data_IF_108610373132
#
_entry.id   IF_108610373132
#
_cell.length_a   1.000
_cell.length_b   1.000
_cell.length_c   1.000
_cell.angle_alpha   90.00
_cell.angle_beta   90.00
_cell.angle_gamma   90.00
#
_symmetry.space_group_name_H-M   'P 1'
#
loop_
_entity.id
_entity.type
_entity.pdbx_description
1 polymer ?
#
# COMPACT_ATOMS: atom_id res chain seq x y z
N UNK A 1 30.80 1.21 47.55
CA UNK A 1 31.02 1.28 46.26
C UNK A 1 30.00 2.46 46.47
N UNK A 2 30.71 4.01 45.66
CA UNK A 2 29.18 4.92 45.58
C UNK A 2 28.73 4.55 44.67
N UNK A 3 27.33 4.95 44.57
CA UNK A 3 26.21 4.42 43.16
C UNK A 3 26.59 5.74 42.51
N UNK A 4 27.31 5.96 41.28
CA UNK A 4 26.97 7.14 40.66
C UNK A 4 25.63 7.83 40.28
N UNK A 5 25.22 8.76 40.78
CA UNK A 5 23.74 8.73 39.97
C UNK A 5 24.02 9.61 38.93
N UNK A 6 23.64 8.85 37.66
CA UNK A 6 23.58 9.59 36.35
C UNK A 6 23.00 11.31 36.85
N UNK A 7 23.11 12.43 36.24
CA UNK A 7 23.11 13.28 36.03
C UNK A 7 21.49 13.59 35.41
N UNK A 8 20.96 14.46 35.71
CA UNK A 8 19.79 14.75 35.20
C UNK A 8 19.07 14.53 33.62
N UNK A 9 21.03 15.11 33.19
CA UNK A 9 20.91 15.32 31.58
C UNK A 9 21.37 14.51 30.86
N UNK A 10 22.50 13.15 31.69
CA UNK A 10 22.56 12.32 31.42
C UNK A 10 21.39 11.03 31.08
N UNK A 11 20.42 11.92 32.48
CA UNK A 11 19.07 10.82 32.21
C UNK A 11 18.78 10.82 30.73
N UNK A 12 18.24 12.21 31.04
CA UNK A 12 17.54 12.34 29.56
C UNK A 12 18.27 11.80 27.92
N UNK A 13 19.63 12.14 27.76
CA UNK A 13 20.72 11.32 26.66
C UNK A 13 20.03 10.03 26.33
N UNK A 14 20.34 9.56 27.90
CA UNK A 14 20.17 7.96 28.27
C UNK A 14 18.84 7.58 27.55
N UNK A 15 17.69 8.11 28.12
CA UNK A 15 15.91 7.95 27.55
C UNK A 15 16.17 8.33 26.07
N UNK A 16 16.94 9.48 25.32
CA UNK A 16 16.27 9.55 23.86
C UNK A 16 17.47 8.95 23.57
N UNK A 17 18.49 8.21 23.87
CA UNK A 17 19.12 6.87 22.84
C UNK A 17 18.22 5.71 23.19
N UNK A 18 17.86 5.56 24.16
CA UNK A 18 16.74 4.31 24.34
C UNK A 18 15.29 4.57 23.29
N UNK A 19 14.47 5.48 23.39
CA UNK A 19 13.88 6.00 22.41
C UNK A 19 14.13 5.51 20.93
N UNK A 20 15.26 6.53 20.74
CA UNK A 20 15.74 6.12 19.02
C UNK A 20 16.01 4.51 18.65
N UNK A 21 16.37 4.16 19.63
CA UNK A 21 17.05 2.42 19.24
C UNK A 21 15.94 2.01 19.43
N UNK A 22 15.10 1.98 20.42
CA UNK A 22 13.40 1.31 20.24
C UNK A 22 12.78 1.95 18.88
N UNK A 23 12.39 2.96 18.46
CA UNK A 23 12.10 3.19 17.24
C UNK A 23 12.82 2.77 15.94
N UNK A 24 14.08 2.61 16.39
CA UNK A 24 14.94 2.00 14.71
C UNK A 24 14.75 0.43 14.79
N UNK A 25 14.30 -0.18 16.08
CA UNK A 25 14.12 -1.87 16.43
C UNK A 25 12.40 -1.87 15.57
N UNK A 26 11.53 -0.90 16.14
CA UNK A 26 10.51 -0.95 15.67
C UNK A 26 10.10 -0.71 14.25
N UNK A 27 11.05 0.15 13.74
CA UNK A 27 11.34 0.79 12.35
C UNK A 27 11.73 -0.60 11.15
N UNK A 28 12.21 -1.42 11.68
CA UNK A 28 13.38 -2.76 11.43
C UNK A 28 12.12 -4.01 11.64
N UNK A 29 11.71 -3.82 12.78
CA UNK A 29 10.58 -5.10 13.23
C UNK A 29 9.28 -4.86 11.87
N UNK A 30 8.85 -3.35 11.85
CA UNK A 30 7.65 -3.32 11.08
C UNK A 30 8.11 -3.79 9.36
N UNK A 31 9.17 -3.27 8.95
CA UNK A 31 9.96 -3.73 7.84
C UNK A 31 10.14 -5.16 7.44
N UNK A 32 10.95 -5.64 8.35
CA UNK A 32 10.82 -7.26 8.63
C UNK A 32 9.68 -8.13 8.74
N UNK A 33 8.59 -7.90 9.59
CA UNK A 33 7.29 -7.92 9.30
C UNK A 33 6.28 -7.76 8.02
N UNK A 34 6.23 -6.47 8.03
CA UNK A 34 5.42 -6.78 6.35
C UNK A 34 6.35 -7.17 5.34
N UNK A 35 7.77 -7.52 5.17
CA UNK A 35 8.19 -8.68 4.23
C UNK A 35 7.79 -10.03 4.46
N UNK A 36 7.66 -10.76 5.62
CA UNK A 36 7.61 -11.69 6.20
C UNK A 36 6.21 -12.56 5.71
N UNK A 37 6.58 -13.64 5.26
CA UNK A 37 5.38 -14.12 4.81
C UNK A 37 4.68 -14.79 5.57
N UNK A 38 3.04 -13.84 5.74
CA UNK A 38 2.08 -14.30 6.51
C UNK A 38 1.70 -15.97 6.56
N UNK A 39 1.46 -17.07 7.37
CA UNK A 39 1.73 -17.99 7.24
C UNK A 39 0.01 -18.16 7.17
N UNK A 40 -0.52 -17.51 8.22
CA UNK A 40 -2.10 -17.85 8.67
C UNK A 40 -2.77 -16.00 8.32
N UNK A 41 -3.24 -15.50 6.80
CA UNK A 41 -3.40 -14.69 6.44
C UNK A 41 -5.11 -14.22 6.94
N UNK A 42 -5.48 -15.76 7.68
CA UNK A 42 -7.17 -14.85 8.42
C UNK A 42 -6.62 -15.48 9.79
N UNK A 43 -6.18 -15.93 9.94
CA UNK A 43 -5.76 -15.84 11.62
C UNK A 43 -6.15 -14.69 12.71
N UNK A 44 -6.88 -14.83 13.94
CA UNK A 44 -7.03 -13.53 14.78
C UNK A 44 -5.98 -13.09 14.96
N UNK A 45 -4.94 -13.84 14.92
CA UNK A 45 -3.57 -13.02 15.34
C UNK A 45 -3.19 -12.09 14.46
N UNK A 46 -3.66 -12.64 13.39
CA UNK A 46 -3.09 -11.78 11.86
C UNK A 46 -4.10 -10.04 11.81
N UNK A 47 -5.11 -10.50 12.25
CA UNK A 47 -6.00 -9.55 12.91
C UNK A 47 -5.58 -8.56 13.76
N UNK A 48 -4.84 -9.20 15.28
CA UNK A 48 -4.11 -8.08 16.31
C UNK A 48 -3.26 -7.40 15.82
N UNK A 49 -2.11 -7.91 14.77
CA UNK A 49 -1.03 -7.86 14.22
C UNK A 49 -1.69 -6.27 13.14
N UNK A 50 -3.19 -6.61 12.76
CA UNK A 50 -2.72 -5.13 11.62
C UNK A 50 -3.94 -3.74 12.41
N UNK A 51 -4.27 -4.36 13.64
CA UNK A 51 -4.96 -3.46 14.76
C UNK A 51 -3.70 -2.60 15.67
N UNK A 52 -2.30 -3.88 15.71
CA UNK A 52 -1.20 -3.02 16.43
C UNK A 52 -0.04 -1.99 15.54
N UNK A 53 -0.67 -2.34 14.23
CA UNK A 53 0.12 -1.17 13.09
C UNK A 53 -0.67 0.31 13.56
N UNK A 54 -1.89 0.00 13.75
CA UNK A 54 -2.70 0.98 13.76
C UNK A 54 -2.27 2.00 15.02
N UNK A 55 -2.29 1.13 16.12
CA UNK A 55 -1.45 2.19 17.67
C UNK A 55 -0.13 2.34 17.36
N UNK A 56 0.70 2.03 17.11
CA UNK A 56 1.96 2.42 16.19
C UNK A 56 2.15 3.59 15.51
N UNK A 57 1.15 4.16 14.59
CA UNK A 57 0.96 4.96 13.71
C UNK A 57 0.84 6.12 14.45
N UNK A 58 0.13 6.38 15.41
CA UNK A 58 -0.08 7.58 16.88
C UNK A 58 1.98 7.90 17.22
N UNK A 59 2.63 7.02 16.72
CA UNK A 59 4.24 7.10 17.46
C UNK A 59 4.84 7.41 16.04
N UNK A 60 4.38 7.24 14.96
CA UNK A 60 5.28 7.42 13.96
C UNK A 60 4.93 8.95 13.21
N UNK A 61 4.45 10.14 13.72
CA UNK A 61 4.23 11.04 12.75
C UNK A 61 5.69 12.18 12.33
N UNK A 62 6.55 11.13 13.14
CA UNK A 62 8.34 12.11 12.87
C UNK A 62 8.64 11.24 11.58
N UNK A 63 8.09 9.62 11.09
CA UNK A 63 8.55 9.49 9.53
C UNK A 63 7.62 9.85 8.51
N UNK A 64 6.09 10.13 9.04
CA UNK A 64 5.13 11.13 8.14
C UNK A 64 5.90 12.25 7.30
N UNK A 65 6.57 13.07 8.33
CA UNK A 65 7.22 14.40 7.99
C UNK A 65 8.28 14.03 7.01
N UNK A 66 9.15 13.20 7.49
CA UNK A 66 10.90 12.67 7.00
C UNK A 66 10.33 12.78 5.63
N UNK A 67 9.26 11.30 5.00
CA UNK A 67 8.95 11.12 3.83
C UNK A 67 8.10 12.08 2.91
N UNK A 68 7.71 13.42 3.17
CA UNK A 68 6.86 14.21 3.04
C UNK A 68 5.37 13.92 2.29
N UNK A 69 4.88 12.84 3.23
CA UNK A 69 3.73 11.54 2.67
C UNK A 69 2.52 12.73 3.21
N UNK A 70 2.27 13.39 3.65
CA UNK A 70 1.64 14.54 4.12
C UNK A 70 0.57 14.95 3.00
N UNK A 71 1.77 15.37 2.35
CA UNK A 71 1.09 15.75 0.62
C UNK A 71 0.24 14.74 -0.37
N UNK A 72 0.73 13.80 -0.12
CA UNK A 72 0.03 12.37 -0.44
C UNK A 72 -1.12 11.56 -0.07
N UNK A 73 -1.20 11.55 1.23
CA UNK A 73 -2.03 10.49 2.11
C UNK A 73 -2.66 11.65 2.84
N UNK A 74 -3.89 11.44 3.05
CA UNK A 74 -4.83 11.81 4.20
C UNK A 74 -4.92 11.00 5.55
N UNK A 75 -4.99 11.68 6.71
CA UNK A 75 -5.39 10.68 8.06
C UNK A 75 -6.32 10.48 7.55
N UNK A 76 -7.98 10.93 7.42
CA UNK A 76 -8.63 10.59 7.19
C UNK A 76 -9.36 10.38 5.65
N UNK A 77 -10.05 9.28 5.13
CA UNK A 77 -11.35 9.07 4.30
C UNK A 77 -12.10 10.36 3.61
N UNK A 78 -11.33 10.76 2.87
CA UNK A 78 -12.42 11.62 1.95
C UNK A 78 -13.59 10.75 1.42
N UNK A 79 -14.55 12.04 0.92
CA UNK A 79 -15.91 11.43 0.49
C UNK A 79 -15.66 10.00 -1.02
N UNK A 80 -16.40 9.28 -0.43
CA UNK A 80 -16.53 8.24 -1.67
C UNK A 80 -16.43 8.62 -3.02
N UNK A 81 -15.79 8.76 -4.17
CA UNK A 81 -16.09 9.31 -5.37
C UNK A 81 -15.11 8.03 -6.38
N UNK A 82 -16.14 7.58 -7.33
CA UNK A 82 -15.90 6.42 -7.96
C UNK A 82 -14.65 6.54 -9.16
N UNK A 83 -14.01 6.46 -9.32
CA UNK A 83 -12.24 6.66 -9.54
C UNK A 83 -11.98 5.50 -10.56
N UNK A 84 -12.24 3.97 -9.94
CA UNK A 84 -12.07 2.90 -11.01
C UNK A 84 -13.21 2.76 -11.81
N UNK A 85 -13.11 2.85 -13.17
CA UNK A 85 -13.91 2.92 -14.34
C UNK A 85 -14.66 1.57 -15.02
N UNK A 86 -15.86 1.11 -15.25
CA UNK A 86 -15.96 -0.13 -15.89
C UNK A 86 -14.92 -0.61 -16.82
N UNK A 87 -14.53 0.79 -17.93
CA UNK A 87 -13.65 0.41 -18.65
C UNK A 87 -12.39 -0.26 -18.78
N UNK A 88 -11.72 0.70 -17.64
CA UNK A 88 -10.70 -0.23 -16.98
C UNK A 88 -10.26 -1.66 -16.60
N UNK A 89 -11.98 -2.43 -15.82
CA UNK A 89 -11.63 -3.86 -15.51
C UNK A 89 -12.25 -4.80 -16.61
N UNK A 90 -12.85 -3.99 -17.38
CA UNK A 90 -13.38 -4.72 -18.80
C UNK A 90 -11.80 -4.55 -19.25
N UNK A 91 -11.14 -3.85 -20.16
CA UNK A 91 -9.78 -4.91 -20.50
C UNK A 91 -9.31 -5.31 -19.65
N UNK A 92 -8.98 -4.78 -18.38
CA UNK A 92 -8.01 -5.99 -18.00
C UNK A 92 -8.79 -7.57 -17.83
N UNK A 93 -10.51 -7.56 -17.32
CA UNK A 93 -11.01 -8.94 -17.44
C UNK A 93 -10.68 -9.78 -18.99
N UNK A 94 -10.76 -9.03 -20.44
CA UNK A 94 -10.32 -8.92 -21.75
C UNK A 94 -9.50 -9.66 -21.94
N UNK A 95 -7.93 -9.16 -21.25
CA UNK A 95 -6.79 -9.41 -21.31
C UNK A 95 -6.28 -10.67 -20.41
N UNK A 96 -7.17 -10.97 -19.81
CA UNK A 96 -6.86 -12.48 -18.30
C UNK A 96 -7.94 -13.07 -18.72
N UNK A 97 -8.74 -12.85 -20.12
CA UNK A 97 -9.94 -14.40 -20.30
C UNK A 97 -11.03 -14.38 -19.15
N UNK A 98 -11.42 -13.43 -18.27
CA UNK A 98 -12.04 -14.09 -17.62
C UNK A 98 -13.77 -13.45 -18.15
N UNK A 99 -14.78 -13.95 -17.37
CA UNK A 99 -16.03 -14.11 -17.95
C UNK A 99 -16.53 -12.65 -17.66
N UNK A 100 -17.20 -11.65 -18.84
CA UNK A 100 -17.78 -10.68 -18.48
C UNK A 100 -19.07 -10.68 -19.07
N UNK A 101 -20.23 -10.43 -18.14
CA UNK A 101 -21.61 -10.39 -18.42
C UNK A 101 -21.82 -8.97 -18.26
N UNK A 102 -21.34 -8.47 -18.90
CA UNK A 102 -21.64 -6.81 -18.85
C UNK A 102 -21.92 -5.78 -18.44
N UNK A 103 -21.86 -5.60 -17.17
CA UNK A 103 -21.67 -4.88 -15.58
C UNK A 103 -20.33 -6.01 -14.74
N UNK A 104 -19.48 -5.34 -14.37
CA UNK A 104 -18.41 -5.98 -13.29
C UNK A 104 -19.13 -5.54 -11.95
N UNK A 105 -19.78 -6.09 -11.45
CA UNK A 105 -20.45 -6.04 -10.55
C UNK A 105 -19.28 -6.78 -9.18
N UNK A 106 -18.61 -8.09 -9.41
CA UNK A 106 -17.83 -8.89 -8.65
C UNK A 106 -16.47 -8.86 -9.01
N UNK A 107 -15.25 -8.70 -8.66
CA UNK A 107 -13.96 -9.28 -9.67
C UNK A 107 -13.22 -10.26 -8.28
N UNK A 108 -12.77 -10.88 -9.02
CA UNK A 108 -11.76 -11.90 -8.87
C UNK A 108 -10.81 -11.55 -8.27
N UNK A 109 -10.42 -11.96 -6.84
CA UNK A 109 -9.62 -11.26 -5.50
C UNK A 109 -8.24 -11.18 -6.76
N UNK A 110 -7.72 -11.62 -7.13
CA UNK A 110 -6.61 -11.21 -8.73
C UNK A 110 -6.57 -9.86 -8.92
N UNK A 111 -7.77 -9.42 -9.21
CA UNK A 111 -7.91 -7.64 -9.99
C UNK A 111 -7.72 -6.69 -8.81
N UNK A 112 -7.48 -6.98 -7.33
CA UNK A 112 -7.09 -6.17 -6.54
C UNK A 112 -5.23 -6.47 -6.41
N UNK A 113 -4.95 -7.07 -6.88
CA UNK A 113 -3.57 -7.68 -6.64
C UNK A 113 -3.00 -6.74 -7.73
N UNK A 114 -3.57 -7.24 -9.07
CA UNK A 114 -3.12 -6.82 -10.21
C UNK A 114 -3.56 -5.11 -10.35
N UNK A 115 -4.45 -4.46 -9.77
CA UNK A 115 -4.43 -2.95 -9.43
C UNK A 115 -3.66 -2.26 -8.88
N UNK A 116 -3.09 -2.86 -8.00
CA UNK A 116 -2.01 -2.55 -7.05
C UNK A 116 -0.76 -2.51 -8.07
N UNK A 117 -0.41 -3.27 -8.37
CA UNK A 117 0.91 -3.33 -9.38
C UNK A 117 0.67 -1.88 -10.64
N UNK A 118 -0.12 -2.31 -11.46
CA UNK A 118 -0.20 -1.65 -12.32
C UNK A 118 -0.76 0.04 -12.13
N UNK A 119 -1.34 0.14 -10.95
CA UNK A 119 -1.72 1.79 -10.31
C UNK A 119 -0.93 2.03 -9.18
N UNK A 120 -1.45 1.56 -8.23
CA UNK A 120 -0.58 2.04 -7.00
C UNK A 120 0.93 2.11 -6.87
N UNK A 121 2.13 0.62 -7.60
CA UNK A 121 3.21 1.14 -7.78
C UNK A 121 3.71 2.23 -8.91
N UNK A 122 2.87 2.46 -9.33
CA UNK A 122 3.50 4.05 -10.07
C UNK A 122 3.85 5.38 -9.34
N UNK A 123 2.84 5.40 -7.82
CA UNK A 123 3.46 6.12 -6.76
C UNK A 123 4.77 5.96 -6.45
N UNK A 124 5.34 6.84 -5.15
CA UNK A 124 6.32 6.65 -4.60
C UNK A 124 6.29 5.30 -4.25
N UNK A 125 7.32 4.37 -3.48
CA UNK A 125 7.26 3.08 -2.91
C UNK A 125 6.90 3.37 -1.47
N UNK A 126 6.80 4.38 -1.12
CA UNK A 126 6.28 4.45 0.39
C UNK A 126 4.63 4.61 0.35
N UNK A 127 4.00 5.10 -0.86
CA UNK A 127 2.89 5.29 -0.94
C UNK A 127 1.76 3.87 -0.46
N UNK A 128 1.58 3.24 -1.12
CA UNK A 128 1.20 2.03 -1.00
C UNK A 128 1.37 1.35 0.95
N UNK A 129 2.39 0.99 0.83
CA UNK A 129 2.30 0.54 2.22
C UNK A 129 1.96 1.64 3.71
N UNK A 130 2.00 2.78 3.32
CA UNK A 130 1.24 3.79 4.12
C UNK A 130 -0.59 3.81 3.79
N UNK A 131 -0.93 3.67 2.44
CA UNK A 131 -2.40 3.46 2.62
C UNK A 131 -2.52 2.02 3.52
N UNK A 132 -1.74 1.08 3.29
CA UNK A 132 -2.36 -0.51 4.15
C UNK A 132 -2.47 0.05 5.58
N UNK A 133 -1.43 1.25 6.19
CA UNK A 133 -1.39 0.98 7.07
C UNK A 133 -2.48 2.18 7.67
N UNK A 134 -2.75 3.09 7.31
CA UNK A 134 -3.70 4.17 7.54
C UNK A 134 -5.67 3.35 7.09
N UNK A 135 -5.29 2.55 6.39
CA UNK A 135 -6.40 1.41 6.20
C UNK A 135 -6.45 0.16 6.13
N UNK A 136 -6.36 -0.18 7.72
CA UNK A 136 -5.89 -1.65 7.91
C UNK A 136 -7.19 -2.59 7.66
N UNK A 137 -6.92 -3.77 7.67
CA UNK A 137 -8.45 -4.74 7.28
C UNK A 137 -9.11 -4.62 8.73
N UNK A 138 -10.13 -4.67 8.13
CA UNK A 138 -11.75 -4.84 9.58
C UNK A 138 -11.86 -6.48 9.62
N UNK A 139 -11.44 -7.30 8.51
CA UNK A 139 -11.14 -8.61 8.40
C UNK A 139 -10.51 -9.64 7.22
N UNK A 140 -9.95 -10.57 7.38
CA UNK A 140 -8.97 -10.79 6.83
C UNK A 140 -9.55 -10.77 5.12
N UNK A 141 -8.95 -9.99 4.18
CA UNK A 141 -9.15 -9.31 3.06
C UNK A 141 -10.36 -8.03 3.04
N UNK A 142 -11.00 -7.33 3.93
CA UNK A 142 -11.67 -6.44 3.96
C UNK A 142 -11.04 -5.35 4.36
N UNK A 143 -11.50 -4.03 3.91
CA UNK A 143 -11.09 -2.84 4.47
C UNK A 143 -12.29 -2.06 4.25
N UNK A 144 -12.68 -1.36 5.44
CA UNK A 144 -13.97 -0.60 5.71
C UNK A 144 -13.73 0.50 4.63
N UNK A 145 -12.81 1.45 4.41
CA UNK A 145 -12.53 2.15 2.80
C UNK A 145 -11.61 2.05 1.74
N UNK A 146 -11.92 2.14 0.86
CA UNK A 146 -11.15 2.08 -0.27
C UNK A 146 -9.91 3.28 -0.45
N UNK A 147 -8.54 2.60 -0.40
CA UNK A 147 -7.43 3.24 -0.55
C UNK A 147 -7.16 4.61 -1.15
N UNK A 148 -7.94 4.93 -2.44
CA UNK A 148 -7.91 6.21 -2.93
C UNK A 148 -8.89 7.06 -2.36
N UNK A 149 -9.61 6.45 -0.99
CA UNK A 149 -10.27 7.95 -0.08
C UNK A 149 -9.18 8.53 0.77
N UNK A 150 -7.98 7.61 1.01
CA UNK A 150 -7.00 8.44 1.66
C UNK A 150 -6.39 9.11 0.78
N UNK A 151 -6.02 9.23 -0.43
CA UNK A 151 -5.34 10.20 -1.28
C UNK A 151 -5.76 11.64 -1.17
N UNK A 152 -4.67 12.40 -1.21
CA UNK A 152 -5.41 14.00 -1.47
C UNK A 152 -5.25 14.04 -2.34
N UNK A 153 -6.37 15.27 -2.88
CA UNK A 153 -6.98 15.38 -4.20
C UNK A 153 -6.41 15.31 -5.35
N UNK A 154 -4.56 15.85 -5.40
CA UNK A 154 -3.92 15.90 -6.69
C UNK A 154 -3.67 14.41 -6.67
N UNK A 155 -3.19 13.76 -5.73
CA UNK A 155 -3.06 12.13 -5.64
C UNK A 155 -4.35 11.18 -6.07
N UNK A 156 -5.09 11.86 -6.11
CA UNK A 156 -6.55 11.55 -6.87
C UNK A 156 -6.93 11.70 -8.30
N UNK A 157 -6.44 12.54 -8.76
CA UNK A 157 -6.28 13.25 -10.21
C UNK A 157 -5.26 12.64 -10.77
N UNK A 158 -4.05 12.23 -9.76
CA UNK A 158 -3.13 11.53 -11.03
C UNK A 158 -3.35 9.85 -10.46
N UNK A 159 -3.98 9.93 -10.23
CA UNK A 159 -4.93 8.36 -10.14
C UNK A 159 -5.02 7.72 -10.94
N UNK A 160 -6.62 8.96 -11.19
CA UNK A 160 -7.32 9.20 -12.61
C UNK A 160 -6.44 8.88 -13.85
N UNK A 161 -5.38 9.61 -14.05
CA UNK A 161 -4.46 9.87 -15.40
C UNK A 161 -3.69 8.15 -15.16
N UNK A 162 -3.61 7.83 -14.19
CA UNK A 162 -2.79 5.98 -14.48
C UNK A 162 -4.00 5.46 -14.75
N UNK A 163 -5.12 5.59 -14.28
CA UNK A 163 -6.18 4.94 -14.71
C UNK A 163 -6.54 4.94 -16.08
N UNK A 164 -6.45 5.78 -16.90
CA UNK A 164 -6.83 5.99 -17.98
C UNK A 164 -5.31 5.76 -18.91
N UNK A 165 -4.64 5.65 -18.70
CA UNK A 165 -2.82 5.49 -19.24
C UNK A 165 -3.06 3.65 -19.11
N UNK A 166 -3.31 2.99 -18.09
CA UNK A 166 -3.62 1.83 -18.45
C UNK A 166 -4.66 1.26 -19.18
N UNK A 167 -5.98 1.80 -18.81
CA UNK A 167 -6.89 1.15 -19.82
C UNK A 167 -6.35 1.44 -21.77
N UNK A 168 -5.68 2.96 -21.95
CA UNK A 168 -5.33 3.00 -23.35
C UNK A 168 -3.97 1.41 -23.76
N UNK A 169 -3.15 1.53 -23.22
CA UNK A 169 -1.94 0.44 -22.85
C UNK A 169 -3.11 -0.66 -23.26
N UNK A 170 -3.76 -1.23 -22.68
CA UNK A 170 -4.52 -2.60 -22.36
C UNK A 170 -4.81 -2.57 -23.40
N UNK A 171 -5.39 -1.64 -24.18
CA UNK A 171 -6.56 -1.43 -25.33
C UNK A 171 -5.36 -2.42 -26.83
N UNK A 172 -4.25 -1.82 -26.88
CA UNK A 172 -3.57 -2.13 -27.60
C UNK A 172 -2.73 -3.40 -27.39
N UNK A 173 -3.12 -4.13 -26.48
CA UNK A 173 -3.08 -5.67 -26.27
C UNK A 173 -3.74 -6.50 -26.66
N UNK A 174 -2.92 -7.85 -26.89
CA UNK A 174 -3.73 -8.80 -26.86
C UNK A 174 -4.24 -9.55 -25.20
N UNK A 175 -2.80 -10.21 -24.90
CA UNK A 175 -2.49 -11.02 -23.66
C UNK A 175 -2.00 -9.92 -22.79
N UNK A 176 -2.12 -10.73 -21.58
CA UNK A 176 -2.34 -9.64 -19.71
C UNK A 176 -0.62 -9.54 -19.87
N UNK A 177 0.36 -10.48 -20.28
CA UNK A 177 1.93 -10.85 -19.87
C UNK A 177 2.27 -10.02 -20.66
N UNK A 178 2.14 -9.51 -21.95
CA UNK A 178 2.75 -8.46 -22.82
C UNK A 178 2.73 -7.10 -22.40
N UNK A 179 0.68 -6.96 -22.48
CA UNK A 179 0.49 -5.51 -21.67
C UNK A 179 1.62 -5.28 -20.54
N UNK A 180 1.40 -6.36 -19.34
CA UNK A 180 2.13 -6.08 -18.29
C UNK A 180 4.06 -5.82 -18.55
N UNK A 181 4.33 -6.85 -19.24
CA UNK A 181 5.73 -6.19 -19.59
C UNK A 181 6.12 -4.92 -20.03
N UNK A 182 5.69 -4.57 -21.28
CA UNK A 182 5.58 -2.98 -21.94
C UNK A 182 5.18 -2.05 -20.76
N UNK A 183 3.79 -2.49 -20.20
CA UNK A 183 3.56 -1.15 -19.67
C UNK A 183 4.44 -0.81 -17.94
N UNK A 184 4.63 -1.85 -17.13
CA UNK A 184 5.56 -1.84 -16.57
C UNK A 184 7.18 -1.32 -16.53
N UNK A 185 7.56 -1.55 -18.01
CA UNK A 185 8.99 -1.18 -18.49
C UNK A 185 8.85 0.49 -18.54
N UNK A 186 7.64 0.74 -19.35
CA UNK A 186 7.28 1.67 -19.55
C UNK A 186 7.04 2.69 -18.55
N UNK A 187 6.63 2.27 -17.18
CA UNK A 187 6.52 3.63 -15.90
C UNK A 187 7.33 3.33 -15.34
N UNK A 188 8.71 2.27 -15.24
CA UNK A 188 9.65 1.81 -14.19
C UNK A 188 8.70 1.31 -13.32
N UNK A 189 8.01 0.50 -13.44
CA UNK A 189 6.84 -0.58 -12.26
C UNK A 189 8.10 -1.28 -12.22
N UNK A 190 8.30 -2.14 -10.83
CA UNK A 190 9.11 -3.40 -10.55
C UNK A 190 8.01 -4.00 -10.44
N UNK A 191 8.40 -5.43 -11.56
CA UNK A 191 7.78 -6.85 -11.81
C UNK A 191 8.01 -8.00 -11.86
N UNK A 192 7.98 -9.08 -11.42
CA UNK A 192 8.35 -10.51 -11.99
C UNK A 192 8.02 -10.83 -12.79
N UNK A 193 8.97 -11.21 -13.58
CA UNK A 193 9.08 -11.73 -14.96
C UNK A 193 8.84 -13.55 -14.51
N UNK A 194 7.65 -14.04 -15.12
CA UNK A 194 7.37 -16.05 -15.59
C UNK A 194 8.13 -16.15 -16.43
N UNK A 195 9.20 -17.24 -15.64
CA UNK A 195 9.73 -18.27 -16.35
C UNK A 195 8.95 -19.36 -16.42
N UNK A 196 8.48 -19.82 -17.62
CA UNK A 196 7.73 -21.21 -18.05
C UNK A 196 9.46 -22.15 -17.76
N UNK A 197 9.12 -23.09 -17.21
CA UNK A 197 10.49 -23.83 -17.04
C UNK A 197 9.70 -25.13 -17.97
#
# INVERSE_FOLDING_TARGET
MKKTEMTPEELRQVQALQQSKNAQMLKRFILDKTEARVKDKTSDESLDQEILKRKILDTIEDKWKLKNLDAKVLKTPAEYEPIFTQEYYKEMFRLKGWEYQGVIAEKPWMAGRHTNEIIYFRFSQEVLPFLRIVNPFIMPGIRKYKHHQYLTQGERELLKQFIEEATECMRGHADWNCFRIDYCKKYNVPYQLKFSL
#
